data_IF_623397300075
#
_entry.id   IF_623397300075
#
_cell.length_a   1.000
_cell.length_b   1.000
_cell.length_c   1.000
_cell.angle_alpha   90.00
_cell.angle_beta   90.00
_cell.angle_gamma   90.00
#
_symmetry.space_group_name_H-M   'P 1'
#
loop_
_entity.id
_entity.type
_entity.pdbx_description
1 polymer ?
#
# COMPACT_ATOMS: atom_id res chain seq x y z
N UNK A 1 28.50 -7.90 -3.57
CA UNK A 1 27.68 -9.36 -4.04
C UNK A 1 26.03 -8.85 -4.17
N UNK A 2 25.25 -8.47 -3.41
CA UNK A 2 23.98 -7.79 -3.65
C UNK A 2 23.50 -7.02 -4.83
N UNK A 3 24.37 -5.53 -4.41
CA UNK A 3 23.93 -4.78 -5.46
C UNK A 3 24.37 -5.67 -6.54
N UNK A 4 25.97 -6.36 -7.09
CA UNK A 4 26.01 -6.52 -8.27
C UNK A 4 24.89 -7.83 -8.45
N UNK A 5 24.41 -8.74 -8.08
CA UNK A 5 23.54 -9.39 -8.10
C UNK A 5 22.30 -8.71 -8.75
N UNK A 6 21.65 -7.80 -8.23
CA UNK A 6 20.56 -6.93 -8.66
C UNK A 6 20.05 -6.22 -10.02
N UNK A 7 21.58 -6.04 -10.52
CA UNK A 7 21.99 -5.49 -11.84
C UNK A 7 22.70 -6.80 -12.86
N UNK A 8 22.58 -8.10 -12.53
CA UNK A 8 22.53 -9.49 -13.14
C UNK A 8 21.67 -9.41 -14.60
N UNK A 9 22.55 -9.87 -15.60
CA UNK A 9 21.80 -10.12 -16.88
C UNK A 9 20.39 -11.26 -16.62
N UNK A 10 20.47 -11.73 -16.04
CA UNK A 10 19.62 -13.05 -15.60
C UNK A 10 18.61 -12.66 -14.61
N UNK A 11 17.35 -12.62 -15.39
CA UNK A 11 16.16 -12.14 -14.20
C UNK A 11 15.69 -12.88 -12.84
N UNK A 12 16.35 -14.26 -12.87
CA UNK A 12 16.66 -15.27 -11.46
C UNK A 12 16.95 -14.78 -10.48
N UNK A 13 18.44 -14.43 -11.03
CA UNK A 13 19.78 -13.91 -10.11
C UNK A 13 19.59 -12.27 -9.52
N UNK A 14 18.39 -11.73 -10.14
CA UNK A 14 17.43 -10.33 -9.49
C UNK A 14 16.85 -10.70 -8.87
N UNK A 15 16.10 -11.66 -9.34
CA UNK A 15 14.95 -12.06 -8.15
C UNK A 15 15.12 -12.42 -6.96
N UNK A 16 16.13 -13.52 -6.86
CA UNK A 16 17.03 -13.91 -5.04
C UNK A 16 17.87 -12.57 -4.70
N UNK A 17 18.01 -11.96 -5.67
CA UNK A 17 18.67 -10.70 -5.01
C UNK A 17 18.06 -9.80 -4.01
N UNK A 18 16.65 -9.72 -4.83
CA UNK A 18 15.86 -8.62 -4.24
C UNK A 18 15.11 -9.24 -2.97
N UNK A 19 14.92 -10.69 -3.09
CA UNK A 19 14.37 -11.66 -1.73
C UNK A 19 15.46 -11.43 -0.68
N UNK A 20 16.77 -12.21 -0.86
CA UNK A 20 18.10 -11.45 0.37
C UNK A 20 17.71 -10.31 0.52
N UNK A 21 17.59 -9.02 -0.43
CA UNK A 21 17.48 -7.33 0.32
C UNK A 21 16.83 -7.42 1.12
N UNK A 22 15.46 -7.76 1.23
CA UNK A 22 14.52 -7.49 1.88
C UNK A 22 14.89 -8.40 3.02
N UNK A 23 14.75 -9.47 3.49
CA UNK A 23 15.02 -10.65 4.32
C UNK A 23 16.32 -9.58 5.29
N UNK A 24 17.68 -9.34 4.64
CA UNK A 24 18.80 -8.28 5.26
C UNK A 24 18.27 -6.90 5.92
N UNK A 25 17.30 -6.20 5.41
CA UNK A 25 16.60 -5.72 5.69
C UNK A 25 15.99 -5.54 6.93
N UNK A 26 15.44 -6.73 7.16
CA UNK A 26 14.47 -7.35 7.98
C UNK A 26 15.55 -7.66 9.61
N UNK A 27 16.63 -8.47 9.12
CA UNK A 27 17.31 -9.24 9.64
C UNK A 27 18.60 -8.42 10.30
N UNK A 28 19.22 -7.58 9.42
CA UNK A 28 20.46 -6.68 9.62
C UNK A 28 20.27 -5.42 8.88
N UNK A 29 19.68 -4.41 9.51
CA UNK A 29 19.07 -3.44 8.52
C UNK A 29 20.53 -2.42 8.92
N UNK A 30 21.06 -2.29 10.03
CA UNK A 30 22.64 -1.41 9.61
C UNK A 30 23.60 -1.82 8.53
N UNK A 31 23.18 -2.90 8.50
CA UNK A 31 24.38 -3.38 7.10
C UNK A 31 23.94 -3.18 5.78
N UNK A 32 22.52 -2.90 5.62
CA UNK A 32 21.91 -2.35 4.45
C UNK A 32 21.74 -0.96 4.16
N UNK A 33 21.73 -0.13 5.20
CA UNK A 33 21.52 0.78 5.49
C UNK A 33 22.97 2.06 4.31
N UNK A 34 24.31 1.49 4.62
CA UNK A 34 25.33 2.48 4.02
C UNK A 34 25.09 2.24 2.30
N UNK A 35 24.31 1.51 1.93
CA UNK A 35 24.13 1.11 0.49
C UNK A 35 22.75 1.21 0.20
N UNK A 36 22.00 2.05 0.69
CA UNK A 36 20.31 2.19 1.11
C UNK A 36 20.55 2.94 -0.49
N UNK A 37 21.06 4.22 -0.96
CA UNK A 37 20.58 5.17 -1.70
C UNK A 37 20.59 4.02 -3.20
N UNK A 38 21.71 3.13 -3.40
CA UNK A 38 22.11 2.35 -4.26
C UNK A 38 20.54 1.41 -4.65
N UNK A 39 20.13 0.68 -3.29
CA UNK A 39 19.24 -0.45 -3.45
C UNK A 39 18.25 0.36 -3.82
N UNK A 40 17.14 1.37 -3.34
CA UNK A 40 15.85 2.45 -3.90
C UNK A 40 16.22 2.50 -5.17
N UNK A 41 17.59 3.08 -5.86
CA UNK A 41 17.56 3.28 -7.03
C UNK A 41 17.61 2.52 -8.07
N UNK A 42 17.91 1.08 -7.92
CA UNK A 42 17.96 -0.39 -8.50
C UNK A 42 16.58 -1.33 -8.24
N UNK A 43 15.47 -0.62 -7.16
CA UNK A 43 14.25 -1.00 -6.97
C UNK A 43 13.43 -0.03 -7.51
N UNK A 44 13.52 1.21 -7.92
CA UNK A 44 12.55 2.07 -8.73
C UNK A 44 12.66 2.01 -9.86
N UNK A 45 13.82 1.53 -10.47
CA UNK A 45 14.64 1.02 -11.86
C UNK A 45 13.40 -0.10 -12.39
N UNK A 46 13.87 -1.61 -11.38
CA UNK A 46 13.28 -2.36 -11.48
C UNK A 46 12.06 -2.11 -11.83
N UNK A 47 10.84 -1.56 -11.01
CA UNK A 47 9.40 -1.16 -10.99
C UNK A 47 9.16 -0.27 -11.98
N UNK A 48 10.18 0.02 -13.28
CA UNK A 48 9.33 0.86 -14.23
C UNK A 48 8.26 -0.05 -14.85
N UNK A 49 7.22 0.70 -15.53
CA UNK A 49 6.16 0.08 -16.31
C UNK A 49 7.15 -1.06 -17.44
N UNK A 50 7.27 -0.21 -18.01
CA UNK A 50 8.32 -1.71 -18.77
C UNK A 50 8.94 -2.76 -18.84
N UNK A 51 9.35 -2.93 -17.61
CA UNK A 51 10.14 -4.04 -17.05
C UNK A 51 8.70 -5.01 -16.08
N UNK A 52 7.46 -4.27 -16.21
CA UNK A 52 6.34 -4.85 -15.41
C UNK A 52 5.72 -5.95 -16.82
N UNK A 53 6.96 -6.98 -16.81
CA UNK A 53 6.43 -8.09 -17.83
C UNK A 53 6.77 -9.71 -17.60
N UNK A 54 6.17 -10.75 -18.40
CA UNK A 54 6.32 -11.90 -17.95
C UNK A 54 7.59 -12.42 -17.31
N UNK A 55 9.02 -12.00 -17.88
CA UNK A 55 9.95 -12.85 -17.41
C UNK A 55 10.52 -12.16 -16.06
N UNK A 56 9.70 -10.55 -16.29
CA UNK A 56 10.47 -10.10 -14.97
C UNK A 56 9.15 -10.04 -13.57
N UNK A 57 8.22 -10.81 -13.99
CA UNK A 57 7.10 -10.22 -12.94
C UNK A 57 7.75 -10.56 -11.35
N UNK A 58 8.65 -12.02 -11.28
CA UNK A 58 8.92 -12.16 -10.33
C UNK A 58 9.73 -11.50 -9.51
N UNK A 59 10.64 -10.78 -10.40
CA UNK A 59 12.09 -9.69 -10.08
C UNK A 59 10.79 -8.57 -9.70
N UNK A 60 10.08 -7.96 -10.17
CA UNK A 60 9.38 -6.94 -9.76
C UNK A 60 8.50 -7.16 -7.89
N UNK A 61 7.63 -8.18 -8.29
CA UNK A 61 7.81 -9.20 -6.91
C UNK A 61 8.45 -9.02 -5.46
N UNK A 62 9.56 -8.89 -5.85
CA UNK A 62 10.36 -9.25 -4.73
C UNK A 62 11.19 -7.45 -4.82
N UNK A 63 11.15 -6.97 -5.89
CA UNK A 63 11.84 -5.43 -5.71
C UNK A 63 10.31 -5.27 -4.91
N UNK A 64 9.21 -5.34 -4.94
CA UNK A 64 8.28 -4.22 -4.53
C UNK A 64 8.13 -4.63 -2.77
N UNK A 65 8.34 -5.95 -2.54
CA UNK A 65 8.34 -6.40 -0.96
C UNK A 65 9.50 -5.68 -0.94
N UNK A 66 11.09 -5.90 -1.21
CA UNK A 66 11.95 -5.70 -0.65
C UNK A 66 12.02 -3.97 -0.84
N UNK A 67 11.07 -3.05 -1.26
CA UNK A 67 10.96 -1.65 -0.70
C UNK A 67 10.11 -1.72 0.48
N UNK A 68 8.90 -1.83 0.42
CA UNK A 68 8.22 -2.04 1.70
C UNK A 68 9.15 -2.64 3.23
N UNK A 69 9.74 -3.33 2.86
CA UNK A 69 10.92 -3.76 4.10
C UNK A 69 11.94 -2.60 4.65
N UNK A 70 12.52 -2.42 3.68
CA UNK A 70 13.16 -1.11 3.44
C UNK A 70 12.47 0.14 4.15
N UNK A 71 11.34 0.30 3.81
CA UNK A 71 10.63 1.31 4.07
C UNK A 71 10.38 1.61 5.75
N UNK A 72 9.99 0.34 6.01
CA UNK A 72 9.90 0.19 7.47
C UNK A 72 10.81 0.09 8.33
N UNK A 73 11.91 0.18 8.18
CA UNK A 73 13.63 0.26 8.81
C UNK A 73 14.33 1.56 8.42
N UNK A 74 14.12 2.36 7.71
CA UNK A 74 14.68 3.66 7.17
C UNK A 74 13.80 4.74 8.03
N UNK A 75 14.87 5.47 8.11
CA UNK A 75 14.16 6.64 9.04
C UNK A 75 13.56 7.92 7.49
N UNK A 76 12.55 8.36 8.23
CA UNK A 76 11.88 8.88 6.65
C UNK A 76 12.59 10.37 5.87
N UNK A 77 13.57 10.91 6.64
CA UNK A 77 14.56 11.62 6.25
C UNK A 77 15.34 10.90 4.89
N UNK A 78 15.83 9.89 5.19
CA UNK A 78 16.43 8.91 4.15
C UNK A 78 15.55 8.32 3.12
N UNK A 79 13.97 8.32 3.39
CA UNK A 79 13.61 7.82 2.25
C UNK A 79 13.07 8.94 1.23
N UNK A 80 12.93 10.14 1.96
CA UNK A 80 12.18 11.20 1.05
C UNK A 80 12.15 11.56 -0.81
N UNK A 81 13.52 11.70 -0.86
CA UNK A 81 13.63 10.82 -2.40
C UNK A 81 13.11 10.01 -2.98
N UNK A 82 12.72 8.81 -2.35
CA UNK A 82 12.52 7.50 -2.89
C UNK A 82 10.52 7.61 -2.65
N UNK A 83 10.10 8.11 -1.78
CA UNK A 83 8.74 8.04 -1.68
C UNK A 83 7.70 8.30 -2.80
N UNK A 84 8.21 9.42 -3.29
CA UNK A 84 6.62 9.62 -4.60
C UNK A 84 7.29 9.04 -5.61
N UNK A 85 8.48 8.44 -6.34
CA UNK A 85 8.88 7.66 -7.30
C UNK A 85 8.47 6.14 -6.74
N UNK A 86 8.18 5.66 -5.81
CA UNK A 86 8.08 4.16 -5.01
C UNK A 86 6.65 4.02 -5.29
N UNK A 87 5.52 5.62 -4.48
CA UNK A 87 4.54 5.07 -4.30
C UNK A 87 4.27 5.22 -6.25
N UNK A 88 4.68 5.86 -7.10
CA UNK A 88 3.96 6.05 -8.34
C UNK A 88 3.97 5.25 -8.85
N UNK A 89 5.51 4.16 -8.52
CA UNK A 89 5.39 1.97 -9.25
C UNK A 89 4.07 1.16 -8.50
N UNK A 90 3.85 1.90 -7.21
CA UNK A 90 3.13 0.96 -6.42
C UNK A 90 1.59 0.98 -7.33
N UNK A 91 1.13 2.36 -7.54
CA UNK A 91 -0.06 2.58 -7.97
C UNK A 91 -0.27 2.26 -9.36
N UNK A 92 0.99 2.13 -10.44
CA UNK A 92 0.77 1.85 -12.14
C UNK A 92 0.79 0.44 -11.83
N UNK A 93 1.26 -0.29 -10.58
CA UNK A 93 1.18 -1.96 -10.70
C UNK A 93 -0.08 -1.94 -10.35
N UNK A 94 -1.04 -1.45 -9.11
CA UNK A 94 -2.30 -1.31 -9.08
C UNK A 94 -3.32 -1.58 -9.95
N UNK A 95 -3.01 -0.38 -10.94
CA UNK A 95 -3.63 0.09 -11.98
C UNK A 95 -4.03 -1.19 -13.20
N UNK A 96 -2.68 -1.88 -13.41
CA UNK A 96 -2.52 -2.79 -14.51
C UNK A 96 -3.76 -4.02 -13.89
N UNK A 97 -4.29 -3.82 -15.78
CA UNK A 97 -4.97 -5.02 -15.66
C UNK A 97 -5.06 -6.37 -15.63
N UNK A 98 -3.60 -6.75 -16.24
CA UNK A 98 -2.94 -8.01 -16.16
C UNK A 98 -1.54 -8.11 -15.35
N UNK A 99 -2.23 -7.77 -14.15
CA UNK A 99 -0.71 -7.95 -13.07
C UNK A 99 -1.13 -9.56 -11.82
N UNK A 100 0.12 -10.16 -11.64
CA UNK A 100 0.08 -11.25 -10.85
C UNK A 100 -0.78 -11.08 -9.59
N UNK A 101 -1.45 -11.71 -9.27
CA UNK A 101 -2.16 -11.09 -7.84
C UNK A 101 -0.88 -11.07 -6.62
N UNK A 102 0.36 -11.96 -6.74
CA UNK A 102 1.25 -11.60 -5.42
C UNK A 102 1.78 -10.11 -5.84
N UNK A 103 1.92 -9.38 -6.53
CA UNK A 103 2.44 -8.78 -6.73
C UNK A 103 1.69 -7.40 -6.58
N UNK A 104 0.24 -7.56 -6.90
CA UNK A 104 -0.28 -6.46 -6.62
C UNK A 104 -0.70 -6.56 -5.33
N UNK A 105 -0.92 -7.95 -4.57
CA UNK A 105 -0.91 -7.56 -2.73
C UNK A 105 0.22 -7.14 -2.14
N UNK A 106 1.87 -7.26 -2.75
CA UNK A 106 2.94 -6.34 -2.28
C UNK A 106 3.12 -5.13 -2.72
N UNK A 107 2.14 -4.58 -3.98
CA UNK A 107 2.26 -3.26 -4.03
C UNK A 107 1.41 -2.58 -3.10
N UNK A 108 0.42 -3.17 -2.84
CA UNK A 108 -0.59 -2.09 -1.84
C UNK A 108 -0.23 -2.25 -0.44
N UNK A 109 0.39 -3.47 -0.07
CA UNK A 109 1.34 -3.35 1.14
C UNK A 109 2.61 -2.33 1.32
N UNK A 110 3.31 -2.12 0.32
CA UNK A 110 4.38 -1.15 -0.04
C UNK A 110 4.12 0.19 0.24
N UNK A 111 2.68 0.40 -0.34
CA UNK A 111 2.60 1.39 -0.65
C UNK A 111 1.58 2.00 0.66
N UNK A 112 1.21 0.94 1.96
CA UNK A 112 0.91 0.90 3.17
C UNK A 112 2.03 1.60 4.13
N UNK A 113 3.32 0.67 3.75
CA UNK A 113 4.52 0.98 4.64
C UNK A 113 5.02 2.06 4.09
N UNK A 114 5.22 2.69 3.05
CA UNK A 114 5.53 4.02 2.40
C UNK A 114 4.53 5.11 3.22
N UNK A 115 3.28 4.89 3.02
CA UNK A 115 2.23 6.25 3.51
C UNK A 115 2.55 6.07 5.22
N UNK A 116 2.92 4.88 6.04
CA UNK A 116 3.09 4.80 7.69
C UNK A 116 4.00 5.61 8.04
N UNK A 117 5.51 5.56 6.98
CA UNK A 117 7.00 6.08 7.16
C UNK A 117 6.37 7.43 6.65
N UNK A 118 6.01 7.76 5.49
CA UNK A 118 6.19 9.42 4.78
C UNK A 118 5.08 9.82 4.55
N UNK A 119 3.43 10.05 5.13
CA UNK A 119 2.48 10.15 5.34
C UNK A 119 2.47 11.64 4.39
N UNK A 120 3.18 12.57 5.22
CA UNK A 120 3.19 14.23 4.68
C UNK A 120 3.87 14.33 3.21
N UNK A 121 5.35 13.31 3.11
CA UNK A 121 5.14 13.47 1.38
C UNK A 121 4.44 12.93 0.69
N UNK A 122 3.31 11.88 1.02
CA UNK A 122 2.45 11.32 0.13
C UNK A 122 0.94 12.42 0.16
N UNK A 123 0.63 12.76 0.80
CA UNK A 123 -1.02 13.16 1.25
C UNK A 123 -1.49 14.07 -0.26
N UNK A 124 -0.55 14.61 -1.04
CA UNK A 124 -0.64 15.48 -2.34
C UNK A 124 -1.27 14.49 -3.25
N UNK A 125 -0.99 13.22 -3.20
CA UNK A 125 -1.07 12.81 -4.29
C UNK A 125 -2.41 11.12 -4.00
N UNK A 126 -2.59 11.46 -2.56
CA UNK A 126 -3.84 10.49 -2.20
C UNK A 126 -5.36 9.99 -3.25
N UNK A 127 -5.98 11.51 -3.59
CA UNK A 127 -7.30 11.08 -4.40
C UNK A 127 -6.92 10.70 -5.78
N UNK A 128 -5.58 10.70 -6.32
CA UNK A 128 -5.33 9.23 -7.27
C UNK A 128 -4.90 8.26 -7.04
N UNK A 129 -4.29 7.70 -5.70
CA UNK A 129 -3.90 6.53 -5.45
C UNK A 129 -5.18 5.46 -4.51
N UNK A 130 -6.25 6.32 -3.85
CA UNK A 130 -7.38 5.10 -3.19
C UNK A 130 -8.07 4.25 -3.96
N UNK A 131 -8.75 4.44 -5.68
CA UNK A 131 -9.60 3.71 -5.90
C UNK A 131 -8.68 2.61 -6.00
N UNK A 132 -7.70 2.35 -6.49
CA UNK A 132 -6.39 1.20 -7.04
C UNK A 132 -6.23 0.46 -5.73
N UNK A 133 -5.63 1.62 -4.86
CA UNK A 133 -5.31 1.02 -3.29
C UNK A 133 -6.09 0.31 -2.46
N UNK A 134 -7.31 0.41 -2.29
CA UNK A 134 -8.28 0.21 -1.64
C UNK A 134 -9.18 -1.11 -1.85
N UNK A 135 -9.22 -0.81 -3.49
CA UNK A 135 -9.89 -2.39 -4.06
C UNK A 135 -8.73 -3.43 -3.88
N UNK A 136 -7.11 -2.99 -3.90
CA UNK A 136 -5.96 -4.50 -3.84
C UNK A 136 -6.39 -4.90 -2.08
N UNK A 137 -6.33 -3.47 -1.18
CA UNK A 137 -6.51 -4.38 0.05
C UNK A 137 -7.21 -4.48 0.28
N UNK A 138 -8.79 -4.60 0.13
CA UNK A 138 -9.89 -5.32 -0.20
C UNK A 138 -9.94 -6.67 0.01
N UNK A 139 -9.04 -7.44 -0.86
CA UNK A 139 -8.62 -8.72 -1.32
C UNK A 139 -7.37 -9.32 -0.62
N UNK A 140 -6.86 -8.14 0.53
CA UNK A 140 -5.62 -9.36 1.31
C UNK A 140 -6.80 -9.94 2.00
N UNK A 141 -5.94 -10.98 3.18
CA UNK A 141 -6.17 -11.89 4.10
C UNK A 141 -5.99 -10.65 5.23
N UNK A 142 -6.90 -11.38 6.55
CA UNK A 142 -6.63 -10.46 7.68
C UNK A 142 -5.65 -11.04 8.17
N UNK A 143 -4.01 -10.23 8.61
CA UNK A 143 -2.52 -10.49 9.10
C UNK A 143 -1.73 -9.35 9.08
N UNK A 144 -1.04 -9.31 9.53
CA UNK A 144 0.20 -8.35 9.45
C UNK A 144 0.15 -7.17 8.22
N UNK A 145 -0.17 -7.82 7.17
CA UNK A 145 0.63 -7.06 5.89
C UNK A 145 -0.53 -6.65 5.65
N UNK A 146 -1.89 -6.87 6.08
CA UNK A 146 -2.92 -6.37 5.73
C UNK A 146 -3.50 -4.75 6.94
N UNK A 147 -2.59 -5.13 8.11
CA UNK A 147 -2.54 -4.06 8.97
C UNK A 147 -1.79 -3.02 8.51
N UNK A 148 -0.64 -3.21 8.27
CA UNK A 148 0.40 -2.29 7.76
C UNK A 148 -0.12 -1.70 6.64
N UNK A 149 -0.37 -2.15 6.00
CA UNK A 149 -1.61 -1.49 4.27
C UNK A 149 -2.33 -0.33 4.92
N UNK A 150 -3.06 -0.95 5.96
CA UNK A 150 -4.13 -0.11 6.89
C UNK A 150 -3.62 1.12 7.68
N UNK A 151 -2.75 0.73 8.10
CA UNK A 151 -1.57 2.13 9.01
C UNK A 151 -1.54 2.96 8.07
N UNK A 152 -0.87 2.69 7.35
CA UNK A 152 -0.61 3.68 5.88
C UNK A 152 -1.80 4.30 5.45
N UNK A 153 -3.04 3.70 5.12
CA UNK A 153 -3.51 4.52 4.71
C UNK A 153 -5.14 5.27 5.05
N UNK A 154 -4.89 4.96 6.45
CA UNK A 154 -5.27 5.97 8.01
C UNK A 154 -5.06 6.98 8.25
N UNK A 155 -3.10 6.65 7.97
CA UNK A 155 -2.28 8.12 8.10
C UNK A 155 -2.46 9.27 7.04
N UNK A 156 -2.41 8.39 6.27
CA UNK A 156 -2.75 9.36 5.00
C UNK A 156 -4.10 10.32 4.63
N UNK A 157 -5.18 9.26 4.88
CA UNK A 157 -6.47 10.13 5.13
C UNK A 157 -6.73 10.78 6.04
N UNK A 158 -6.13 10.73 7.37
CA UNK A 158 -5.88 11.95 8.61
C UNK A 158 -5.71 13.13 7.85
N UNK A 159 -4.60 12.65 7.67
CA UNK A 159 -3.84 14.37 6.95
C UNK A 159 -4.79 15.09 5.48
N UNK A 160 -5.57 13.95 4.94
CA UNK A 160 -6.30 14.67 3.75
C UNK A 160 -7.52 14.10 3.58
N UNK A 161 -8.38 14.50 4.56
CA UNK A 161 -9.91 13.85 4.23
C UNK A 161 -10.18 13.83 2.97
N UNK A 162 -10.44 14.84 2.47
CA UNK A 162 -10.71 15.66 1.19
C UNK A 162 -10.43 15.05 -0.03
N UNK A 163 -9.12 14.19 0.09
CA UNK A 163 -8.80 13.06 -0.65
C UNK A 163 -9.75 11.96 -1.12
N UNK A 164 -10.58 11.59 -0.20
CA UNK A 164 -11.27 10.32 0.16
C UNK A 164 -12.42 10.59 -0.33
N UNK A 165 -13.19 11.61 -0.50
CA UNK A 165 -14.44 11.70 -0.51
C UNK A 165 -14.63 10.91 -2.42
N UNK A 166 -14.03 11.52 -3.07
CA UNK A 166 -13.62 10.68 -4.46
C UNK A 166 -13.90 9.30 -4.25
N UNK A 167 -13.78 8.72 -3.46
CA UNK A 167 -13.09 7.35 -3.91
C UNK A 167 -14.16 6.48 -2.04
N UNK A 168 -14.90 7.36 -1.77
CA UNK A 168 -15.55 6.62 -0.82
C UNK A 168 -15.77 5.44 -0.68
N UNK A 169 -17.18 4.98 -1.66
CA UNK A 169 -16.97 3.25 -1.67
C UNK A 169 -16.00 2.76 -1.93
N UNK A 170 -15.01 2.94 -1.86
CA UNK A 170 -13.95 2.10 -2.57
C UNK A 170 -12.88 1.51 -0.74
N UNK A 171 -12.91 2.76 -0.10
CA UNK A 171 -12.91 2.97 1.24
C UNK A 171 -13.59 2.24 2.35
N UNK A 172 -14.53 2.35 2.02
CA UNK A 172 -15.37 1.30 2.82
C UNK A 172 -15.95 -0.27 2.97
N UNK A 173 -15.57 0.20 1.36
CA UNK A 173 -15.49 -1.89 1.05
C UNK A 173 -14.47 -2.50 1.61
N UNK A 174 -12.97 -1.52 1.75
CA UNK A 174 -11.86 -2.06 1.96
C UNK A 174 -12.26 -2.24 3.54
N UNK A 175 -12.53 -0.99 4.47
CA UNK A 175 -12.71 -1.41 5.57
C UNK A 175 -13.80 -2.51 6.39
N UNK A 176 -14.68 -2.52 5.17
CA UNK A 176 -16.13 -3.37 5.44
C UNK A 176 -15.35 -5.44 5.22
N UNK A 177 -14.22 -5.34 4.38
CA UNK A 177 -13.28 -6.54 4.11
C UNK A 177 -13.10 -7.77 5.24
N UNK A 178 -12.86 -6.32 6.33
CA UNK A 178 -11.73 -7.13 7.76
C UNK A 178 -13.04 -8.18 7.85
N UNK A 179 -12.39 -9.57 8.47
CA UNK A 179 -13.42 -10.35 9.37
C UNK A 179 -13.12 -10.23 10.67
N UNK A 180 -11.98 -9.84 11.22
CA UNK A 180 -11.53 -9.29 12.40
C UNK A 180 -9.97 -8.57 12.30
N UNK A 181 -9.79 -7.81 12.61
CA UNK A 181 -8.33 -6.72 12.77
C UNK A 181 -7.96 -6.83 14.20
N UNK A 182 -6.76 -7.54 13.97
CA UNK A 182 -6.33 -8.00 15.58
C UNK A 182 -5.43 -6.22 16.62
N UNK A 183 -5.06 -5.83 15.57
CA UNK A 183 -4.89 -4.59 15.80
C UNK A 183 -5.71 -3.40 16.71
N UNK A 184 -6.03 -3.70 17.68
CA UNK A 184 -7.56 -3.03 18.34
C UNK A 184 -7.34 -1.31 18.19
N UNK A 185 -6.26 -0.70 17.98
CA UNK A 185 -5.93 0.64 17.58
C UNK A 185 -6.06 0.70 16.39
N UNK A 186 -6.07 0.72 15.19
CA UNK A 186 -6.13 0.64 13.72
C UNK A 186 -7.95 -0.12 14.03
N UNK A 187 -8.57 -1.23 14.04
CA UNK A 187 -9.72 -1.43 14.56
C UNK A 187 -10.65 -0.06 14.72
N UNK A 188 -10.16 0.76 15.63
CA UNK A 188 -10.65 1.63 16.66
C UNK A 188 -10.29 3.45 15.64
N UNK A 189 -9.53 3.24 15.14
CA UNK A 189 -9.38 4.36 14.29
C UNK A 189 -9.85 4.05 12.66
N UNK A 190 -10.17 3.07 11.91
CA UNK A 190 -11.22 2.37 10.98
C UNK A 190 -12.60 2.96 11.01
N UNK A 191 -13.11 2.48 12.34
CA UNK A 191 -14.24 3.10 12.93
C UNK A 191 -14.45 4.43 12.65
N UNK A 192 -13.31 4.82 13.51
CA UNK A 192 -13.61 6.72 13.33
C UNK A 192 -13.42 7.75 12.04
N UNK A 193 -13.11 6.62 11.35
CA UNK A 193 -13.15 7.39 9.95
C UNK A 193 -14.38 6.61 9.51
N UNK A 194 -14.81 5.52 9.36
CA UNK A 194 -16.04 5.50 8.88
C UNK A 194 -17.32 6.71 9.22
N UNK A 195 -17.03 6.94 10.60
CA UNK A 195 -18.32 7.77 11.22
C UNK A 195 -17.60 9.53 10.76
N UNK A 196 -16.53 9.77 10.94
CA UNK A 196 -15.77 10.85 10.24
C UNK A 196 -16.30 11.06 8.93
N UNK A 197 -16.21 10.54 7.90
CA UNK A 197 -17.14 10.37 6.65
C UNK A 197 -18.31 10.62 6.53
N UNK A 198 -18.85 10.04 7.15
CA UNK A 198 -20.32 10.25 7.37
C UNK A 198 -20.97 11.52 8.08
N UNK A 199 -20.32 11.88 8.74
CA UNK A 199 -20.10 13.32 8.99
C UNK A 199 -19.94 14.61 8.04
N UNK A 200 -18.44 14.17 7.39
CA UNK A 200 -17.86 15.00 6.45
C UNK A 200 -18.56 15.22 5.32
N UNK A 201 -19.19 14.06 4.74
CA UNK A 201 -19.72 14.13 3.57
C UNK A 201 -21.38 14.52 3.43
N UNK A 202 -22.07 14.26 4.94
CA UNK A 202 -23.50 14.97 5.18
C UNK A 202 -24.30 13.51 4.96
N UNK A 203 -25.59 13.58 5.35
CA UNK A 203 -26.24 12.64 5.54
C UNK A 203 -27.13 12.18 4.32
N UNK A 204 -26.90 12.80 2.71
CA UNK A 204 -27.85 12.69 2.11
C UNK A 204 -26.83 11.96 0.61
N UNK A 205 -25.35 12.76 0.92
CA UNK A 205 -24.23 12.11 0.05
C UNK A 205 -24.22 11.03 0.65
N UNK A 206 -23.95 10.28 1.96
CA UNK A 206 -23.57 9.36 2.83
C UNK A 206 -25.33 7.66 2.49
N UNK A 207 -26.31 8.54 2.58
CA UNK A 207 -27.22 7.07 2.06
C UNK A 207 -26.85 6.92 0.67
N UNK A 208 -26.68 7.89 -0.18
CA UNK A 208 -26.32 7.77 -1.24
C UNK A 208 -25.54 6.65 -1.75
N UNK A 209 -24.21 6.75 -1.32
CA UNK A 209 -23.57 5.94 -1.15
C UNK A 209 -23.75 4.76 -0.64
N UNK A 210 -24.47 4.41 0.48
CA UNK A 210 -24.48 3.07 0.83
C UNK A 210 -25.37 2.54 -0.13
N UNK A 211 -26.84 3.11 -0.53
CA UNK A 211 -27.43 2.71 -1.26
C UNK A 211 -27.69 2.27 -2.97
N UNK A 212 -26.22 2.91 -3.39
CA UNK A 212 -26.06 3.22 -4.82
C UNK A 212 -24.79 2.86 -5.58
N UNK A 213 -23.78 2.98 -4.06
CA UNK A 213 -21.83 2.62 -4.72
C UNK A 213 -21.94 1.37 -4.10
N UNK A 214 -22.58 0.79 -3.13
CA UNK A 214 -21.76 0.04 -2.48
C UNK A 214 -22.68 -1.42 -2.63
N UNK A 215 -21.96 -2.59 -2.05
CA UNK A 215 -23.13 -4.22 -2.62
C UNK A 215 -23.90 -3.86 -1.17
N UNK A 216 -25.48 -4.28 -1.18
CA UNK A 216 -26.14 -4.68 0.04
C UNK A 216 -25.63 -5.15 1.59
N UNK A 217 -24.84 -6.22 1.17
CA UNK A 217 -23.95 -7.24 2.13
C UNK A 217 -23.09 -6.32 2.93
N UNK A 218 -21.97 -5.25 1.95
CA UNK A 218 -21.05 -4.12 2.67
C UNK A 218 -21.98 -3.23 3.43
N UNK A 219 -22.90 -2.16 2.80
CA UNK A 219 -23.77 -1.64 3.38
C UNK A 219 -24.09 -2.18 4.80
N UNK A 220 -24.96 -3.47 5.15
CA UNK A 220 -25.61 -4.04 5.97
C UNK A 220 -24.38 -3.61 7.33
N UNK A 221 -23.09 -4.49 6.78
CA UNK A 221 -22.00 -5.23 7.84
C UNK A 221 -21.53 -3.74 8.34
N UNK A 222 -21.09 -2.74 7.68
CA UNK A 222 -21.23 -1.20 7.92
C UNK A 222 -21.75 -0.58 9.62
N UNK A 223 -23.18 -0.93 8.83
CA UNK A 223 -23.77 -0.28 10.17
C UNK A 223 -24.23 -1.34 11.19
N UNK A 224 -24.13 -2.62 10.81
CA UNK A 224 -24.01 -3.46 12.55
C UNK A 224 -22.45 -3.45 13.39
N UNK A 225 -21.56 -3.26 12.08
CA UNK A 225 -20.05 -3.08 12.94
C UNK A 225 -20.00 -1.83 13.70
N UNK A 226 -20.40 -0.84 12.80
CA UNK A 226 -20.08 1.04 12.93
C UNK A 226 -21.33 1.72 13.65
N UNK A 227 -22.50 1.08 12.85
CA UNK A 227 -23.73 2.08 13.78
C UNK A 227 -23.81 3.35 13.09
N UNK A 228 -23.39 3.06 11.52
CA UNK A 228 -23.69 4.21 10.45
C UNK A 228 -25.05 3.95 9.29
#
# INVERSE_FOLDING_TARGET
IVLAACVDSAPGVRRSAFALLGDLSRSCPNQVMPSLQQFMDLIVAQLQPQNIISINMSVCNNASWAAGELAVRTPAQALQLFVAPLAQCMVQILDMRMVNRSLGENAAITLGRLAMVCPDDLQGGLSHMMTSWCGALRRLRDGVEKEDGFKGLVALVQKNPNAGVGALASLLEAIASWRGCRNEELARQMGELVVGYKQHVGGDAWIKTLQHELEPGVARKLSETYGV
#
